data_IF_451791377756
#
_entry.id   IF_451791377756
#
_cell.length_a   1.000
_cell.length_b   1.000
_cell.length_c   1.000
_cell.angle_alpha   90.00
_cell.angle_beta   90.00
_cell.angle_gamma   90.00
#
_symmetry.space_group_name_H-M   'P 1'
#
loop_
_entity.id
_entity.type
_entity.pdbx_description
1 polymer ?
#
# COMPACT_ATOMS: atom_id res chain seq x y z
N UNK A 1 2.73 -0.60 19.14
CA UNK A 1 1.93 -1.06 18.09
C UNK A 1 2.16 -2.27 17.85
N UNK A 2 0.99 -3.67 17.94
CA UNK A 2 0.95 -4.64 18.13
C UNK A 2 0.50 -5.38 17.02
N UNK A 3 -0.13 -6.64 17.15
CA UNK A 3 -0.68 -7.08 16.33
C UNK A 3 -1.98 -7.99 17.79
N UNK A 4 -2.84 -7.66 18.25
CA UNK A 4 -3.73 -8.31 18.98
C UNK A 4 -4.68 -9.90 19.00
N UNK A 5 -4.60 -10.05 17.23
CA UNK A 5 -5.27 -10.97 17.19
C UNK A 5 -4.25 -12.40 16.57
N UNK A 6 -3.19 -11.67 15.96
CA UNK A 6 -2.08 -13.39 15.41
C UNK A 6 -1.31 -13.50 16.60
N UNK A 7 -0.63 -11.99 17.02
CA UNK A 7 0.28 -11.92 17.63
C UNK A 7 1.76 -12.18 16.82
N UNK A 8 1.75 -10.94 15.62
CA UNK A 8 3.12 -11.55 14.64
C UNK A 8 3.42 -10.95 15.26
N UNK A 9 5.06 -11.53 14.83
CA UNK A 9 6.21 -11.45 15.53
C UNK A 9 6.96 -10.38 14.26
N UNK A 10 7.32 -8.71 14.53
CA UNK A 10 7.60 -7.98 13.47
C UNK A 10 9.15 -8.01 13.42
N UNK A 11 9.72 -8.21 12.10
CA UNK A 11 11.03 -8.41 11.74
C UNK A 11 11.70 -7.41 11.57
N UNK A 12 11.14 -6.04 11.01
CA UNK A 12 11.45 -5.13 10.45
C UNK A 12 10.37 -3.96 11.19
N UNK A 13 10.47 -2.94 10.89
CA UNK A 13 9.61 -1.42 10.91
C UNK A 13 10.40 -0.57 10.61
N UNK A 14 9.67 0.60 10.17
CA UNK A 14 10.43 1.78 9.98
C UNK A 14 8.99 2.84 10.29
N UNK A 15 8.81 4.52 10.13
CA UNK A 15 8.10 5.26 10.19
C UNK A 15 7.89 5.77 8.88
N UNK A 16 6.76 6.04 8.63
CA UNK A 16 6.19 7.46 7.43
C UNK A 16 7.38 8.56 7.76
N UNK A 17 7.24 9.29 6.42
CA UNK A 17 8.51 10.53 6.32
C UNK A 17 7.66 11.61 6.97
N UNK A 18 6.07 11.73 7.29
CA UNK A 18 5.41 12.71 7.78
C UNK A 18 5.10 12.42 9.57
N UNK A 19 5.50 10.90 9.09
CA UNK A 19 5.34 10.53 11.01
C UNK A 19 4.03 10.14 11.18
N UNK A 20 3.14 9.94 10.58
CA UNK A 20 1.92 9.50 11.14
C UNK A 20 1.43 8.42 10.92
N UNK A 21 2.26 7.68 10.45
CA UNK A 21 1.69 6.54 9.92
C UNK A 21 3.53 5.38 10.88
N UNK A 22 3.01 4.23 11.30
CA UNK A 22 4.11 3.25 11.44
C UNK A 22 4.11 2.22 10.71
N UNK A 23 5.20 1.46 10.02
CA UNK A 23 4.66 0.22 9.14
C UNK A 23 5.51 -0.58 10.59
N UNK A 24 5.04 -1.87 10.19
CA UNK A 24 5.65 -3.18 10.69
C UNK A 24 5.74 -4.26 9.64
N UNK A 25 6.77 -5.29 9.57
CA UNK A 25 7.03 -6.17 8.57
C UNK A 25 7.21 -7.83 9.28
N UNK A 26 6.41 -8.16 9.22
CA UNK A 26 6.06 -9.54 9.58
C UNK A 26 6.29 -10.63 8.38
N UNK A 27 7.06 -11.83 8.82
CA UNK A 27 7.00 -13.24 8.33
C UNK A 27 6.31 -13.95 8.64
N UNK A 28 5.31 -14.80 7.70
CA UNK A 28 4.69 -15.81 8.36
C UNK A 28 5.35 -16.65 8.93
N UNK A 29 5.23 -16.90 10.82
CA UNK A 29 5.48 -17.65 11.32
C UNK A 29 4.66 -18.11 12.51
N UNK A 30 4.47 -19.85 12.30
CA UNK A 30 5.26 -20.46 12.20
C UNK A 30 5.32 -21.58 11.12
N UNK A 31 4.55 -20.69 10.27
CA UNK A 31 4.23 -21.23 8.30
C UNK A 31 5.30 -20.66 7.60
N UNK A 32 6.38 -21.49 6.97
CA UNK A 32 7.33 -20.99 6.73
C UNK A 32 6.53 -20.95 4.89
N UNK A 33 6.67 -20.33 3.91
CA UNK A 33 5.96 -19.98 2.55
C UNK A 33 5.18 -19.44 2.25
N UNK A 34 4.27 -18.65 3.50
CA UNK A 34 3.36 -18.00 3.18
C UNK A 34 3.60 -16.44 2.62
N UNK A 35 2.60 -15.57 2.22
CA UNK A 35 3.31 -14.15 1.93
C UNK A 35 3.35 -13.60 3.43
N UNK A 36 4.77 -12.32 3.19
CA UNK A 36 4.98 -11.64 4.19
C UNK A 36 4.07 -10.16 4.33
N UNK A 37 3.55 -9.66 5.25
CA UNK A 37 2.60 -8.51 5.79
C UNK A 37 3.66 -7.54 6.12
N UNK A 38 2.78 -6.51 5.56
CA UNK A 38 3.29 -5.52 6.07
C UNK A 38 1.81 -4.66 7.04
N UNK A 39 1.75 -3.94 8.12
CA UNK A 39 0.88 -4.03 9.24
C UNK A 39 1.06 -2.28 9.17
N UNK A 40 -0.21 -1.63 9.03
CA UNK A 40 0.18 -0.27 8.75
C UNK A 40 -0.86 0.59 10.27
N UNK A 41 0.25 1.30 10.70
CA UNK A 41 -0.84 1.54 11.99
C UNK A 41 -0.73 3.34 11.98
N UNK A 42 -1.97 3.94 12.27
CA UNK A 42 -2.24 5.30 12.38
C UNK A 42 -1.34 5.75 13.72
N UNK A 43 -0.38 6.68 13.95
CA UNK A 43 0.64 7.14 15.26
C UNK A 43 -0.10 7.84 15.67
N UNK A 44 -0.97 8.60 15.32
CA UNK A 44 -1.97 9.63 16.30
C UNK A 44 -3.25 8.80 17.29
N UNK A 45 -3.56 7.61 16.09
CA UNK A 45 -4.96 6.91 17.08
C UNK A 45 -4.60 5.52 17.97
N UNK A 46 -3.25 5.43 17.43
CA UNK A 46 -3.30 3.87 17.78
C UNK A 46 -3.64 2.43 17.04
N UNK A 47 -4.69 2.90 15.59
CA UNK A 47 -5.46 2.17 15.50
C UNK A 47 -4.24 1.49 14.37
N UNK A 48 -4.69 -0.09 13.71
CA UNK A 48 -4.43 -0.53 12.36
C UNK A 48 -5.31 -0.63 11.24
N UNK A 49 -4.74 0.22 10.66
CA UNK A 49 -6.01 1.55 9.48
C UNK A 49 -5.57 -0.14 8.12
N UNK A 50 -4.55 -0.72 8.21
CA UNK A 50 -4.35 -1.47 6.79
C UNK A 50 -3.33 -2.69 7.21
N UNK A 51 -3.45 -3.73 6.14
CA UNK A 51 -2.72 -4.55 6.08
C UNK A 51 -2.21 -5.53 4.60
N UNK A 52 -1.42 -5.22 4.31
CA UNK A 52 -1.17 -5.78 3.43
C UNK A 52 -0.40 -6.93 2.98
N UNK A 53 -0.61 -7.65 1.97
CA UNK A 53 0.00 -8.96 1.68
C UNK A 53 0.77 -9.21 0.43
N UNK A 54 2.02 -9.04 1.03
CA UNK A 54 2.88 -9.44 -0.48
C UNK A 54 3.23 -10.67 -0.53
N UNK A 55 4.19 -11.00 -1.68
CA UNK A 55 4.59 -12.28 -2.37
C UNK A 55 4.98 -13.42 -1.35
N UNK A 56 4.63 -14.43 -1.70
CA UNK A 56 5.61 -15.67 -0.80
C UNK A 56 6.74 -16.11 -0.82
N UNK A 57 7.52 -14.90 -0.53
CA UNK A 57 8.92 -14.77 -0.13
C UNK A 57 9.26 -14.31 1.59
N UNK A 58 10.18 -14.06 1.91
CA UNK A 58 10.60 -13.46 2.66
C UNK A 58 10.55 -12.10 3.06
N UNK A 59 10.44 -11.08 3.56
CA UNK A 59 11.27 -10.19 4.43
C UNK A 59 12.15 -10.00 4.83
N UNK A 60 12.89 -9.41 4.45
CA UNK A 60 14.32 -8.77 5.96
C UNK A 60 14.63 -7.82 6.13
N UNK A 61 13.67 -6.63 5.34
CA UNK A 61 13.45 -5.08 5.93
C UNK A 61 12.86 -4.56 5.24
N UNK A 62 12.62 -3.29 5.86
CA UNK A 62 11.33 -2.29 5.53
C UNK A 62 12.33 -0.77 5.28
N UNK A 63 11.77 -0.15 4.56
CA UNK A 63 11.87 1.48 4.54
C UNK A 63 11.07 2.28 3.57
N UNK A 64 10.65 3.15 4.69
CA UNK A 64 9.42 4.33 4.32
C UNK A 64 10.42 5.60 3.47
N UNK A 65 9.59 5.62 2.27
CA UNK A 65 10.32 6.63 1.27
C UNK A 65 10.35 8.64 2.71
N UNK A 66 11.19 9.13 2.66
CA UNK A 66 10.97 10.23 3.51
C UNK A 66 9.85 11.39 3.21
N UNK A 67 9.80 11.25 2.25
CA UNK A 67 8.61 12.40 1.04
C UNK A 67 7.73 12.02 0.61
N UNK A 68 7.09 10.89 0.34
CA UNK A 68 6.32 10.13 -0.69
C UNK A 68 5.52 8.92 0.04
N UNK A 69 4.50 8.49 0.08
CA UNK A 69 3.92 7.69 0.42
C UNK A 69 4.16 6.20 0.15
N UNK A 70 5.36 5.94 0.09
CA UNK A 70 6.26 4.43 -0.68
C UNK A 70 6.74 3.76 0.46
N UNK A 71 6.79 2.64 0.20
CA UNK A 71 7.48 2.04 1.85
C UNK A 71 8.22 0.75 0.49
N UNK A 72 9.62 0.67 0.76
CA UNK A 72 10.69 -0.47 -0.09
C UNK A 72 10.79 -1.60 1.08
N UNK A 73 10.36 -2.87 0.28
CA UNK A 73 10.39 -4.11 1.18
C UNK A 73 11.87 -4.89 0.75
N UNK A 74 12.66 -4.98 1.50
CA UNK A 74 13.92 -6.04 0.93
C UNK A 74 13.20 -7.85 0.93
N UNK A 75 13.28 -8.62 0.17
CA UNK A 75 13.19 -9.98 -0.41
C UNK A 75 13.91 -10.93 -0.38
N UNK A 76 13.76 -12.09 0.13
CA UNK A 76 14.31 -13.50 -0.14
C UNK A 76 15.13 -13.62 -1.15
N UNK A 77 14.12 -13.57 -2.26
CA UNK A 77 14.33 -13.97 -3.74
C UNK A 77 14.85 -12.80 -4.46
N UNK A 78 15.74 -11.74 -3.61
CA UNK A 78 17.17 -10.78 -3.94
C UNK A 78 16.13 -9.50 -5.04
N UNK A 79 14.86 -9.63 -4.55
CA UNK A 79 14.29 -8.18 -5.14
C UNK A 79 13.62 -7.35 -4.05
N UNK A 80 13.34 -5.97 -4.15
CA UNK A 80 12.74 -5.32 -3.92
C UNK A 80 11.55 -4.94 -4.09
N UNK A 81 10.83 -5.18 -3.42
CA UNK A 81 9.49 -4.69 -3.84
C UNK A 81 8.71 -3.17 -3.20
N UNK A 82 7.80 -2.82 -4.02
CA UNK A 82 7.49 -0.83 -3.58
C UNK A 82 6.54 -1.15 -3.86
N UNK A 83 5.62 -0.46 -2.18
CA UNK A 83 3.91 -0.52 -2.01
C UNK A 83 3.72 1.10 -2.08
N UNK A 84 2.67 0.97 -2.57
CA UNK A 84 2.52 2.85 -2.22
C UNK A 84 0.52 2.98 -3.11
N UNK A 85 0.86 4.37 -2.79
CA UNK A 85 -0.99 4.51 -3.81
C UNK A 85 -0.91 3.94 -5.37
N UNK A 86 -1.90 3.18 -5.29
CA UNK A 86 -2.28 2.84 -7.09
C UNK A 86 -2.57 4.51 -7.63
N UNK A 87 -2.01 4.53 -8.66
CA UNK A 87 -2.05 5.50 -9.38
C UNK A 87 -2.94 5.30 -10.48
N UNK A 88 -3.81 6.18 -10.12
CA UNK A 88 -5.01 6.11 -11.06
C UNK A 88 -5.25 6.64 -12.54
N UNK A 89 -5.40 5.54 -13.49
CA UNK A 89 -5.13 6.12 -14.99
C UNK A 89 -5.80 7.38 -15.19
N UNK A 90 -6.49 8.13 -14.83
CA UNK A 90 -7.10 9.30 -14.95
C UNK A 90 -6.01 10.10 -14.12
N UNK A 91 -5.09 10.06 -13.79
CA UNK A 91 -3.79 10.92 -13.56
C UNK A 91 -2.85 11.27 -15.06
N UNK A 92 -3.51 10.27 -15.36
CA UNK A 92 -2.58 10.52 -17.25
C UNK A 92 -3.50 11.07 -18.39
N UNK A 93 -4.55 11.41 -18.39
CA UNK A 93 -5.33 12.19 -19.05
C UNK A 93 -6.55 12.84 -18.46
N UNK A 94 -6.32 13.85 -17.91
CA UNK A 94 -6.90 15.12 -16.84
C UNK A 94 -8.02 15.35 -17.58
N UNK A 95 -8.23 14.76 -18.89
CA UNK A 95 -8.97 15.80 -19.49
C UNK A 95 -10.68 14.63 -19.86
N UNK A 96 -10.08 13.33 -19.29
CA UNK A 96 -11.56 12.44 -19.32
C UNK A 96 -11.60 12.17 -17.57
N UNK A 97 -12.71 11.93 -17.44
CA UNK A 97 -13.17 11.53 -16.37
C UNK A 97 -14.05 10.49 -16.19
N UNK A 98 -13.64 9.62 -15.35
CA UNK A 98 -13.94 8.29 -14.80
C UNK A 98 -15.59 8.41 -14.53
N UNK A 99 -16.69 8.17 -15.19
CA UNK A 99 -17.81 7.78 -14.86
C UNK A 99 -18.30 6.67 -13.67
N UNK A 100 -19.13 7.37 -13.13
CA UNK A 100 -19.00 5.91 -12.27
C UNK A 100 -20.37 5.47 -12.10
N UNK A 101 -21.00 5.80 -13.47
CA UNK A 101 -22.08 5.13 -14.20
C UNK A 101 -22.44 5.56 -15.23
N UNK A 102 -23.29 4.44 -16.19
CA UNK A 102 -23.16 4.61 -17.57
C UNK A 102 -23.90 6.19 -17.72
N UNK A 103 -23.60 7.10 -18.77
CA UNK A 103 -24.51 8.58 -18.96
C UNK A 103 -25.27 8.05 -20.33
N UNK A 104 -25.91 8.93 -20.72
CA UNK A 104 -26.41 9.29 -22.10
C UNK A 104 -26.05 10.24 -22.38
N UNK A 105 -25.57 9.93 -23.95
CA UNK A 105 -24.98 11.03 -24.25
C UNK A 105 -25.97 12.01 -24.83
N UNK A 106 -25.84 13.90 -24.33
CA UNK A 106 -26.78 14.53 -25.22
C UNK A 106 -26.06 15.29 -26.36
N UNK A 107 -26.11 15.03 -28.00
CA UNK A 107 -25.63 15.75 -28.43
C UNK A 107 -26.09 17.52 -28.14
N UNK A 108 -24.74 18.24 -28.66
CA UNK A 108 -25.12 19.67 -28.87
C UNK A 108 -25.39 20.00 -30.31
N UNK A 109 -26.31 21.01 -30.37
CA UNK A 109 -26.41 21.97 -31.69
C UNK A 109 -25.17 21.97 -32.28
N UNK A 110 -24.30 22.01 -31.94
CA UNK A 110 -23.34 22.47 -32.55
C UNK A 110 -22.05 21.75 -33.00
N UNK A 111 -22.48 20.44 -33.23
CA UNK A 111 -21.50 19.43 -32.69
C UNK A 111 -21.01 18.83 -34.30
N UNK A 112 -22.08 19.61 -35.56
CA UNK A 112 -21.79 18.69 -36.67
C UNK A 112 -21.78 20.49 -37.58
N UNK A 113 -21.58 21.54 -37.32
CA UNK A 113 -21.27 22.99 -38.02
C UNK A 113 -20.27 22.75 -38.35
#
# INVERSE_FOLDING_TARGET
>A
FQDTISKAPFGSCDVSGDGEYVVGGCNSYPQAGENYKLYLWNTVTGELEDTIAGPPVELYSLSCHPTRPFIAAATSDGLVDIWGPRMDWISFAPDFQALKQNSIYEEREDEFD
#
